data_IF_721224437848
#
_entry.id   IF_721224437848
#
_cell.length_a   1.000
_cell.length_b   1.000
_cell.length_c   1.000
_cell.angle_alpha   90.00
_cell.angle_beta   90.00
_cell.angle_gamma   90.00
#
_symmetry.space_group_name_H-M   'P 1'
#
loop_
_entity.id
_entity.type
_entity.pdbx_description
1 polymer ?
#
# COMPACT_ATOMS: atom_id res chain seq x y z
N UNK A 1 24.72 -32.25 -2.94
CA UNK A 1 25.36 -30.97 -3.56
C UNK A 1 24.51 -30.35 -4.15
N UNK A 2 23.36 -30.01 -3.76
CA UNK A 2 22.14 -29.83 -4.96
C UNK A 2 21.82 -28.24 -5.12
N UNK A 3 22.40 -28.12 -6.44
CA UNK A 3 22.28 -26.55 -7.28
C UNK A 3 21.15 -26.23 -7.59
N UNK A 4 20.62 -25.17 -6.43
CA UNK A 4 19.41 -24.55 -7.01
C UNK A 4 19.20 -24.16 -8.13
N UNK A 5 18.45 -24.18 -9.35
CA UNK A 5 18.34 -23.38 -10.61
C UNK A 5 18.44 -21.68 -10.30
N UNK A 6 19.10 -20.81 -11.04
CA UNK A 6 19.28 -19.80 -11.23
C UNK A 6 18.21 -19.48 -11.74
N UNK A 7 16.95 -19.42 -11.34
CA UNK A 7 15.50 -19.22 -11.49
C UNK A 7 14.34 -19.50 -10.59
N UNK A 8 14.65 -19.43 -9.24
CA UNK A 8 13.88 -19.27 -8.51
C UNK A 8 13.53 -17.73 -8.67
N UNK A 9 12.34 -17.56 -9.31
CA UNK A 9 11.85 -15.76 -9.66
C UNK A 9 11.35 -15.83 -7.78
N UNK A 10 12.10 -14.92 -7.40
CA UNK A 10 11.91 -14.51 -6.04
C UNK A 10 10.27 -14.07 -6.30
N UNK A 11 9.25 -14.77 -5.67
CA UNK A 11 8.35 -14.29 -5.57
C UNK A 11 7.99 -12.84 -5.44
N UNK A 12 7.33 -12.69 -7.02
CA UNK A 12 7.47 -10.94 -7.07
C UNK A 12 6.06 -10.53 -7.14
N UNK A 13 5.12 -11.28 -6.48
CA UNK A 13 3.83 -11.27 -6.06
C UNK A 13 3.61 -9.60 -5.21
N UNK A 14 4.73 -9.19 -4.13
CA UNK A 14 4.52 -8.37 -3.50
C UNK A 14 3.28 -7.07 -4.10
N UNK A 15 2.39 -6.49 -3.65
CA UNK A 15 1.61 -5.70 -4.41
C UNK A 15 2.20 -4.16 -3.88
N UNK A 16 2.89 -3.64 -4.72
CA UNK A 16 4.13 -2.41 -4.57
C UNK A 16 2.97 -1.27 -4.93
N UNK A 17 2.46 -0.44 -3.64
CA UNK A 17 1.27 0.58 -3.63
C UNK A 17 2.29 1.84 -3.23
N UNK A 18 1.96 2.42 -4.30
CA UNK A 18 2.70 4.25 -4.31
C UNK A 18 1.87 4.95 -4.12
N UNK A 19 2.18 5.87 -2.74
CA UNK A 19 1.46 7.09 -2.05
C UNK A 19 1.97 8.38 -3.11
N UNK A 20 1.23 8.76 -2.95
CA UNK A 20 2.00 10.63 -3.54
C UNK A 20 0.91 11.31 -2.30
N UNK A 21 1.86 11.64 -1.38
CA UNK A 21 1.28 12.56 -0.59
C UNK A 21 1.88 14.28 -0.84
N UNK A 22 0.92 15.32 -1.67
CA UNK A 22 1.02 16.25 -1.83
C UNK A 22 0.87 17.26 -0.80
N UNK A 23 1.50 17.52 0.08
CA UNK A 23 2.13 18.28 1.16
C UNK A 23 2.46 19.41 0.97
N UNK A 24 1.78 20.18 -0.48
CA UNK A 24 2.43 21.66 -0.71
C UNK A 24 2.92 21.45 -1.23
N UNK A 25 4.22 20.88 -1.08
CA UNK A 25 5.49 20.84 -1.86
C UNK A 25 5.36 20.58 -3.46
N UNK A 26 6.27 20.93 -4.30
CA UNK A 26 6.74 20.58 -6.09
C UNK A 26 6.46 19.42 -6.00
N UNK A 27 7.05 18.66 -5.00
CA UNK A 27 7.80 16.81 -5.84
C UNK A 27 6.73 16.30 -4.56
N UNK A 28 6.28 15.28 -5.32
CA UNK A 28 5.30 14.39 -4.29
C UNK A 28 6.54 13.45 -3.78
N UNK A 29 6.33 12.67 -2.59
CA UNK A 29 7.31 12.09 -2.04
C UNK A 29 6.51 10.89 -2.44
N UNK A 30 7.32 9.84 -2.38
CA UNK A 30 6.96 8.52 -3.35
C UNK A 30 7.12 7.29 -2.08
N UNK A 31 6.14 6.24 -2.18
CA UNK A 31 6.09 5.42 -1.01
C UNK A 31 5.98 4.36 -1.73
N UNK A 32 6.46 3.23 -1.29
CA UNK A 32 6.09 1.34 -1.46
C UNK A 32 5.85 0.89 -0.61
N UNK A 33 4.84 0.22 -0.70
CA UNK A 33 4.68 -0.89 0.50
C UNK A 33 4.81 -2.37 -0.20
N UNK A 34 5.49 -3.37 -0.34
CA UNK A 34 5.84 -4.59 -0.44
C UNK A 34 5.54 -5.38 0.60
N UNK A 35 4.02 -6.01 0.20
CA UNK A 35 3.29 -6.98 0.94
C UNK A 35 4.23 -8.20 1.00
N UNK A 36 4.24 -9.04 2.45
CA UNK A 36 4.82 -10.11 2.34
C UNK A 36 3.89 -11.45 2.15
N UNK A 37 2.44 -11.08 2.26
CA UNK A 37 1.53 -11.90 1.07
C UNK A 37 0.91 -12.05 0.04
N UNK A 38 1.20 -12.02 -0.94
CA UNK A 38 0.47 -12.07 -2.12
C UNK A 38 -0.74 -12.74 -2.80
N UNK A 39 -1.16 -13.13 -1.40
CA UNK A 39 -2.51 -13.93 -2.05
C UNK A 39 -3.47 -13.64 -1.24
N UNK A 40 -3.47 -12.66 -0.37
CA UNK A 40 -4.12 -11.67 -0.02
C UNK A 40 -4.65 -10.27 -0.40
N UNK A 41 -4.35 -10.44 -1.79
CA UNK A 41 -5.11 -9.11 -2.65
C UNK A 41 -5.59 -10.02 -4.09
N UNK A 42 -6.79 -10.17 -4.45
CA UNK A 42 -7.41 -10.04 -5.28
C UNK A 42 -7.77 -9.11 -6.38
N UNK A 43 -6.21 -9.12 -7.54
CA UNK A 43 -6.56 -7.78 -8.54
C UNK A 43 -5.92 -8.46 -9.50
N UNK A 44 -6.56 -7.33 -11.34
CA UNK A 44 -5.96 -7.85 -12.19
C UNK A 44 -4.35 -7.37 -12.82
N UNK A 45 -4.00 -6.53 -11.22
CA UNK A 45 -2.62 -5.51 -11.44
C UNK A 45 -1.76 -5.97 -10.37
N UNK A 46 -0.89 -6.81 -10.19
CA UNK A 46 -0.05 -6.87 -9.12
C UNK A 46 0.69 -5.48 -8.34
N UNK A 47 1.11 -4.56 -9.35
CA UNK A 47 1.26 -2.92 -8.97
C UNK A 47 0.53 -1.84 -9.03
N UNK A 48 0.05 -1.72 -7.86
CA UNK A 48 -1.19 -1.02 -8.02
C UNK A 48 -0.46 0.56 -7.29
N UNK A 49 -0.87 1.19 -8.44
CA UNK A 49 -1.08 2.96 -8.10
C UNK A 49 -1.93 3.32 -7.81
N UNK A 50 -1.70 3.88 -6.71
CA UNK A 50 -2.98 4.71 -5.80
C UNK A 50 -2.82 6.22 -6.00
N UNK A 51 -4.02 6.74 -6.58
CA UNK A 51 -4.43 8.07 -6.64
C UNK A 51 -5.15 8.08 -5.23
N UNK A 52 -4.46 9.18 -4.53
CA UNK A 52 -5.65 9.90 -3.27
C UNK A 52 -6.43 10.59 -3.98
N UNK A 53 -7.75 10.68 -3.43
CA UNK A 53 -8.68 11.59 -3.75
C UNK A 53 -9.02 12.43 -3.04
N UNK A 54 -9.16 11.98 -1.26
CA UNK A 54 -9.34 13.07 -0.47
C UNK A 54 -8.83 12.22 0.88
N UNK A 55 -7.98 13.26 1.63
CA UNK A 55 -6.99 13.32 3.18
C UNK A 55 -7.89 12.85 4.19
N UNK A 56 -8.41 11.90 5.08
CA UNK A 56 -9.64 12.45 6.35
C UNK A 56 -8.48 12.60 7.27
N UNK A 57 -7.70 11.60 8.01
CA UNK A 57 -6.74 11.62 9.10
C UNK A 57 -5.24 11.14 8.17
N UNK A 58 -4.69 12.49 7.98
CA UNK A 58 -3.29 12.02 7.63
C UNK A 58 -2.23 12.75 8.29
N UNK A 59 -0.91 12.54 7.92
CA UNK A 59 0.18 13.54 8.67
C UNK A 59 -0.03 14.73 8.15
N UNK A 60 0.64 15.80 9.08
CA UNK A 60 0.65 17.22 8.52
C UNK A 60 1.71 17.33 7.70
N UNK A 61 2.79 16.56 7.62
CA UNK A 61 4.19 16.85 6.99
C UNK A 61 4.25 15.35 6.19
N UNK A 62 4.62 15.06 5.05
CA UNK A 62 5.52 14.07 4.91
C UNK A 62 6.53 13.67 5.48
N UNK A 63 7.04 14.63 6.36
CA UNK A 63 8.87 14.13 7.01
C UNK A 63 7.86 13.64 8.58
N UNK A 64 6.84 13.65 8.92
CA UNK A 64 5.98 12.93 10.09
C UNK A 64 5.76 11.58 9.76
N UNK A 65 6.05 11.14 8.53
CA UNK A 65 5.78 9.72 8.15
C UNK A 65 7.36 8.71 7.89
N UNK A 66 7.30 7.89 8.70
CA UNK A 66 8.84 7.69 8.79
C UNK A 66 9.28 6.55 6.96
N UNK A 67 10.80 6.78 7.14
CA UNK A 67 10.84 6.23 5.55
C UNK A 67 11.17 4.75 5.46
N UNK A 68 11.37 4.24 6.72
CA UNK A 68 11.14 2.74 6.44
C UNK A 68 10.60 2.34 7.37
N UNK A 69 9.74 1.13 7.48
CA UNK A 69 9.13 0.22 8.60
C UNK A 69 9.31 -1.15 7.94
N UNK A 70 9.06 -2.17 8.50
CA UNK A 70 9.00 -3.54 8.43
C UNK A 70 7.94 -4.08 8.80
N UNK A 71 6.92 -3.70 9.46
CA UNK A 71 5.82 -4.39 10.61
C UNK A 71 4.85 -3.16 10.01
N UNK A 72 4.77 -3.08 8.72
CA UNK A 72 3.59 -2.37 7.98
C UNK A 72 2.39 -2.87 7.86
N UNK A 73 1.34 -1.84 7.88
CA UNK A 73 0.11 -2.85 7.59
C UNK A 73 -0.62 -1.71 6.63
N UNK A 74 -1.43 -2.41 5.66
CA UNK A 74 -2.17 -1.65 4.78
C UNK A 74 -3.46 -2.04 4.76
N UNK A 75 -5.21 -1.71 4.89
CA UNK A 75 -5.59 -2.39 5.06
C UNK A 75 -7.37 -1.49 4.62
N UNK A 76 -8.13 -2.33 3.82
CA UNK A 76 -9.71 -1.80 3.61
C UNK A 76 -9.87 -1.02 4.84
N UNK A 77 -10.43 0.26 4.98
CA UNK A 77 -11.27 0.48 6.07
C UNK A 77 -12.36 1.03 5.58
N UNK A 78 -13.39 0.27 5.42
CA UNK A 78 -14.87 0.36 5.38
C UNK A 78 -15.51 -0.07 5.94
N UNK A 79 -16.95 0.98 6.47
CA UNK A 79 -18.09 0.26 6.99
C UNK A 79 -19.19 -0.22 6.50
N UNK A 80 -18.86 -0.62 5.14
CA UNK A 80 -19.92 -1.34 4.43
C UNK A 80 -19.27 -2.85 4.22
N UNK A 81 -20.63 -4.02 3.98
CA UNK A 81 -20.07 -5.17 4.03
C UNK A 81 -19.58 -5.55 1.95
N UNK A 82 -18.75 -5.19 1.96
CA UNK A 82 -18.06 -5.37 0.57
C UNK A 82 -18.07 -7.19 0.20
N UNK A 83 -18.56 -7.54 -0.52
CA UNK A 83 -17.92 -8.83 -1.10
C UNK A 83 -17.72 -8.67 -2.57
N UNK A 84 -17.26 -7.29 -3.34
CA UNK A 84 -17.21 -7.24 -4.52
C UNK A 84 -15.62 -6.44 -4.61
N UNK A 85 -14.80 -6.42 -5.56
CA UNK A 85 -13.39 -5.43 -5.98
C UNK A 85 -14.21 -4.45 -6.66
N UNK A 86 -13.48 -3.34 -5.67
CA UNK A 86 -13.87 -1.88 -6.26
C UNK A 86 -12.63 -1.15 -6.29
N UNK A 87 -12.36 0.05 -7.24
CA UNK A 87 -11.48 0.42 -7.60
C UNK A 87 -11.19 1.91 -6.61
N UNK A 88 -12.16 2.57 -5.97
CA UNK A 88 -12.65 3.37 -5.45
C UNK A 88 -12.56 2.38 -3.77
N UNK A 89 -11.38 3.20 -2.94
CA UNK A 89 -11.27 2.40 -1.28
C UNK A 89 -11.45 3.64 -0.40
N UNK A 90 -12.00 3.42 0.82
CA UNK A 90 -11.28 3.99 1.40
C UNK A 90 -9.99 3.28 2.51
N UNK A 91 -8.83 3.22 2.64
CA UNK A 91 -7.63 2.46 3.07
C UNK A 91 -6.77 3.31 4.59
N UNK A 92 -6.33 2.54 5.58
CA UNK A 92 -5.93 2.81 6.26
C UNK A 92 -4.32 2.27 6.41
N UNK A 93 -3.36 2.98 6.69
CA UNK A 93 -1.96 2.70 6.90
C UNK A 93 -1.65 2.69 8.23
N UNK A 94 -1.18 1.80 8.95
CA UNK A 94 -0.22 1.52 10.35
C UNK A 94 1.37 1.39 9.50
N UNK A 95 2.01 2.13 10.70
CA UNK A 95 3.51 1.82 10.87
C UNK A 95 3.88 1.87 12.20
N UNK A 96 4.20 0.99 12.09
CA UNK A 96 4.98 0.05 13.97
C UNK A 96 3.65 0.03 15.13
N UNK A 97 2.49 -0.49 14.36
CA UNK A 97 1.46 -0.49 15.27
C UNK A 97 0.84 0.82 15.11
N UNK A 98 1.26 1.88 15.10
CA UNK A 98 0.24 3.46 15.03
C UNK A 98 -0.40 3.52 13.43
N UNK A 99 -1.70 3.94 13.53
CA UNK A 99 -2.27 4.59 12.74
C UNK A 99 -1.22 5.87 12.14
N UNK A 100 -1.06 5.41 10.97
CA UNK A 100 -0.29 7.13 10.54
C UNK A 100 -1.24 7.65 9.76
N UNK A 101 -2.13 6.71 8.82
CA UNK A 101 -3.44 8.21 8.15
C UNK A 101 -4.45 6.84 7.45
N UNK A 102 -5.31 7.95 7.22
CA UNK A 102 -6.34 7.35 6.41
C UNK A 102 -6.57 7.75 5.18
N UNK A 103 -6.97 7.54 4.02
CA UNK A 103 -7.23 8.50 2.75
C UNK A 103 -8.60 7.33 2.63
N UNK A 104 -8.94 7.95 1.18
CA UNK A 104 -9.83 8.01 0.10
C UNK A 104 -9.00 7.79 -0.88
N UNK A 105 -8.95 6.63 -1.94
CA UNK A 105 -8.04 6.19 -2.83
C UNK A 105 -8.77 5.41 -4.04
N UNK A 106 -8.30 5.88 -5.28
CA UNK A 106 -8.67 5.08 -6.57
C UNK A 106 -7.47 4.02 -6.68
N UNK A 107 -7.64 3.10 -6.74
CA UNK A 107 -6.48 1.92 -7.63
C UNK A 107 -6.64 2.14 -8.78
N UNK A 108 -5.45 1.27 -9.64
CA UNK A 108 -5.50 1.35 -10.79
C UNK A 108 -6.31 -0.02 -11.71
N UNK A 109 -6.56 -1.09 -10.50
CA UNK A 109 -7.69 -1.72 -11.00
C UNK A 109 -8.10 -1.93 -9.63
N UNK A 110 -9.23 -2.54 -9.93
CA UNK A 110 -10.67 -3.25 -8.75
C UNK A 110 -9.62 -4.07 -8.27
N UNK A 111 -10.11 -3.40 -6.35
CA UNK A 111 -9.35 -4.74 -5.73
C UNK A 111 -10.62 -5.13 -4.65
N UNK A 112 -10.64 -6.66 -4.01
CA UNK A 112 -11.52 -6.57 -3.14
C UNK A 112 -10.94 -6.32 -1.77
N UNK A 113 -11.41 -6.05 -0.77
CA UNK A 113 -11.20 -5.65 0.49
C UNK A 113 -9.99 -6.42 0.79
N UNK A 114 -9.08 -5.74 1.55
CA UNK A 114 -7.85 -6.48 1.78
C UNK A 114 -7.08 -6.01 3.55
N UNK A 115 -6.10 -6.94 3.81
CA UNK A 115 -4.94 -6.76 4.92
C UNK A 115 -4.35 -6.69 4.12
N UNK A 116 -2.77 -6.21 4.33
CA UNK A 116 -1.76 -6.62 3.64
C UNK A 116 -1.06 -6.18 5.14
N UNK A 117 -0.27 -7.44 5.60
CA UNK A 117 1.31 -6.93 6.09
C UNK A 117 2.16 -6.79 5.10
N UNK A 118 3.41 -6.22 5.39
CA UNK A 118 4.54 -5.90 4.76
C UNK A 118 5.45 -4.75 5.15
N UNK A 119 6.43 -4.30 4.18
CA UNK A 119 7.82 -3.32 4.21
C UNK A 119 7.09 -2.08 3.64
N UNK A 120 7.50 -0.94 4.51
CA UNK A 120 6.87 0.50 3.74
C UNK A 120 8.28 1.19 4.05
N UNK A 121 8.37 1.44 2.56
CA UNK A 121 9.72 2.24 1.84
C UNK A 121 9.65 3.21 1.02
N UNK A 122 10.08 4.88 1.71
CA UNK A 122 10.57 5.57 1.00
C UNK A 122 11.19 5.37 -0.51
N UNK A 123 10.47 5.37 -1.66
CA UNK A 123 11.42 5.76 -2.74
C UNK A 123 11.83 7.17 -2.82
N UNK A 124 13.32 7.69 -3.51
CA UNK A 124 13.92 9.01 -3.97
C UNK A 124 13.78 8.85 -5.31
#
# INVERSE_FOLDING_TARGET
>A
MTLLPSGMVMDDSSVGVFFNCSDQQPVPARYQFRSFDAGGVLTSEQLQLLTVNTTRNAPASRDDIADRVSDAVLETHSGAPVTWALADQNIRLRLGGFIVGDWDVTFAAPVEPFRLDGTWTRKV
#
